data_IF_754545878493
#
_entry.id   IF_754545878493
#
_cell.length_a   1.000
_cell.length_b   1.000
_cell.length_c   1.000
_cell.angle_alpha   90.00
_cell.angle_beta   90.00
_cell.angle_gamma   90.00
#
_symmetry.space_group_name_H-M   'P 1'
#
loop_
_entity.id
_entity.type
_entity.pdbx_description
1 polymer ?
#
# COMPACT_ATOMS: atom_id res chain seq x y z
N UNK A 1 -12.12 7.72 10.25
CA UNK A 1 -11.22 8.74 10.57
C UNK A 1 -9.82 8.37 9.49
N UNK A 2 -9.41 7.29 9.68
CA UNK A 2 -8.03 7.06 8.83
C UNK A 2 -8.58 6.36 7.55
N UNK A 3 -9.32 5.29 7.69
CA UNK A 3 -10.09 5.07 5.98
C UNK A 3 -10.55 6.39 5.54
N UNK A 4 -11.66 7.10 5.85
CA UNK A 4 -11.64 8.34 5.40
C UNK A 4 -10.60 9.33 4.48
N UNK A 5 -9.65 9.25 5.49
CA UNK A 5 -8.35 10.03 4.77
C UNK A 5 -7.83 9.53 3.97
N UNK A 6 -7.26 8.04 3.62
CA UNK A 6 -6.66 7.16 2.86
C UNK A 6 -7.50 7.33 1.86
N UNK A 7 -9.03 7.32 1.44
CA UNK A 7 -10.17 7.14 0.45
C UNK A 7 -9.78 8.46 -0.36
N UNK A 8 -9.77 9.44 0.07
CA UNK A 8 -9.86 10.71 0.01
C UNK A 8 -8.53 10.98 -0.62
N UNK A 9 -7.16 10.43 -0.58
CA UNK A 9 -5.88 10.41 -1.28
C UNK A 9 -5.58 9.45 -2.22
N UNK A 10 -6.76 8.38 -2.15
CA UNK A 10 -6.70 7.12 -3.10
C UNK A 10 -6.73 7.69 -4.89
N UNK A 11 -7.33 8.55 -4.93
CA UNK A 11 -7.57 9.02 -6.28
C UNK A 11 -6.15 9.65 -6.80
N UNK A 12 -5.22 10.38 -5.86
CA UNK A 12 -3.86 10.89 -5.80
C UNK A 12 -3.14 9.96 -5.94
N UNK A 13 -3.04 8.37 -5.59
CA UNK A 13 -1.90 7.82 -5.54
C UNK A 13 -1.64 7.07 -6.81
N UNK A 14 -2.77 6.75 -7.40
CA UNK A 14 -2.90 6.42 -9.01
C UNK A 14 -1.72 7.60 -10.02
N UNK A 15 -1.66 8.88 -9.51
CA UNK A 15 -0.97 9.78 -10.53
C UNK A 15 0.50 10.21 -9.66
N UNK A 16 0.76 9.63 -8.01
CA UNK A 16 1.72 9.70 -7.73
C UNK A 16 3.44 9.31 -8.67
N UNK A 17 4.18 10.36 -8.74
CA UNK A 17 5.43 9.68 -9.00
C UNK A 17 6.08 9.13 -8.15
N UNK A 18 7.04 8.24 -8.27
CA UNK A 18 8.01 7.46 -7.40
C UNK A 18 8.49 8.10 -6.18
N UNK A 19 9.27 9.61 -6.69
CA UNK A 19 9.45 10.09 -5.30
C UNK A 19 8.63 10.77 -4.36
N UNK A 20 7.36 11.09 -4.78
CA UNK A 20 6.04 11.65 -4.13
C UNK A 20 5.44 10.43 -3.38
N UNK A 21 5.39 9.06 -4.26
CA UNK A 21 5.52 7.87 -3.39
C UNK A 21 6.04 7.51 -1.95
N UNK A 22 7.35 7.75 -2.42
CA UNK A 22 8.33 7.81 -0.83
C UNK A 22 8.31 8.75 -0.27
N UNK A 23 8.01 9.91 -0.34
CA UNK A 23 7.92 11.10 0.43
C UNK A 23 6.72 10.76 0.87
N UNK A 24 5.54 9.98 0.62
CA UNK A 24 4.05 9.27 1.58
C UNK A 24 4.86 8.83 2.36
N UNK A 25 5.15 7.37 2.10
CA UNK A 25 5.48 6.18 2.87
C UNK A 25 6.24 6.47 3.84
N UNK A 26 7.73 7.18 3.71
CA UNK A 26 8.95 7.38 4.39
C UNK A 26 8.63 8.74 5.77
N UNK A 27 7.53 9.82 5.56
CA UNK A 27 7.35 10.79 6.03
C UNK A 27 5.71 11.06 6.38
N UNK A 28 4.69 10.91 5.60
CA UNK A 28 3.44 11.09 5.79
C UNK A 28 2.77 9.42 6.55
N UNK A 29 2.77 8.65 5.74
CA UNK A 29 1.89 7.73 6.15
C UNK A 29 2.98 6.83 7.93
N UNK A 30 4.06 7.21 7.61
CA UNK A 30 4.77 6.01 8.03
C UNK A 30 4.61 6.09 9.98
N UNK A 31 4.19 7.05 10.64
CA UNK A 31 3.83 6.64 11.75
C UNK A 31 2.06 5.98 11.97
N UNK A 32 1.62 6.09 10.77
CA UNK A 32 0.44 5.09 10.76
C UNK A 32 0.23 3.60 10.35
N UNK A 33 1.30 3.38 9.76
CA UNK A 33 1.38 1.67 9.01
C UNK A 33 1.47 0.76 10.15
N UNK A 34 1.70 1.00 11.36
CA UNK A 34 1.88 -0.38 11.93
C UNK A 34 0.36 -0.22 12.77
N UNK A 35 -0.30 0.06 12.39
CA UNK A 35 -2.05 0.37 12.88
C UNK A 35 -3.09 -0.02 11.73
N UNK A 36 -2.38 0.13 10.59
CA UNK A 36 -3.37 0.22 9.26
C UNK A 36 -4.16 -1.20 9.23
N UNK A 37 -5.05 -1.49 8.72
CA UNK A 37 -6.06 -2.79 8.98
C UNK A 37 -6.76 -2.80 7.60
N UNK A 38 -7.25 -4.51 7.15
CA UNK A 38 -8.27 -4.14 6.47
C UNK A 38 -9.01 -3.36 5.71
N UNK A 39 -9.89 -2.15 6.82
CA UNK A 39 -10.67 -1.12 6.37
C UNK A 39 -9.47 -0.09 5.69
N UNK A 40 -8.56 0.19 6.18
CA UNK A 40 -7.49 0.82 5.49
C UNK A 40 -7.20 0.44 4.26
N UNK A 41 -6.41 -1.02 3.95
CA UNK A 41 -6.16 -1.32 3.41
C UNK A 41 -6.72 -1.20 2.12
N UNK A 42 -8.41 -1.46 2.11
CA UNK A 42 -9.34 -1.73 1.27
C UNK A 42 -9.64 -0.30 0.30
N UNK A 43 -9.24 0.62 0.86
CA UNK A 43 -9.08 2.43 0.18
C UNK A 43 -8.25 2.43 -0.76
N UNK A 44 -7.01 1.33 -0.32
CA UNK A 44 -5.95 1.84 -1.62
C UNK A 44 -6.22 1.32 -3.27
N UNK A 45 -6.23 1.43 -4.02
CA UNK A 45 -7.12 0.90 -5.25
C UNK A 45 -5.94 -0.07 -5.94
N UNK A 46 -6.28 -1.52 -6.32
CA UNK A 46 -5.66 -2.16 -6.97
C UNK A 46 -5.20 -2.26 -8.03
N UNK A 47 -5.20 -0.58 -8.65
CA UNK A 47 -4.49 -0.19 -10.10
C UNK A 47 -3.77 0.73 -9.94
N UNK A 48 -3.16 0.92 -8.68
CA UNK A 48 -1.24 1.41 -8.99
C UNK A 48 -0.67 0.59 -9.41
N UNK A 49 0.50 1.82 -9.98
CA UNK A 49 1.14 1.35 -10.71
C UNK A 49 2.37 0.19 -9.46
N UNK A 50 3.42 -0.28 -10.11
CA UNK A 50 4.75 -0.99 -9.37
C UNK A 50 5.64 -0.02 -8.69
N UNK A 51 5.49 0.75 -8.97
CA UNK A 51 6.52 1.80 -8.04
C UNK A 51 5.46 2.78 -6.67
N UNK A 52 4.73 2.19 -6.47
CA UNK A 52 3.30 2.32 -5.72
C UNK A 52 3.70 0.93 -4.77
N UNK A 53 3.01 -0.06 -4.80
CA UNK A 53 3.59 -1.20 -4.64
C UNK A 53 4.78 -1.45 -4.10
N UNK A 54 6.25 -1.26 -4.77
CA UNK A 54 7.59 -1.59 -4.41
C UNK A 54 7.52 -0.69 -2.88
N UNK A 55 7.23 0.51 -3.36
CA UNK A 55 7.73 1.73 -1.78
C UNK A 55 6.58 1.21 -0.79
N UNK A 56 5.45 0.53 -0.86
CA UNK A 56 4.60 0.31 0.19
C UNK A 56 5.07 -1.11 0.75
N UNK A 57 5.51 -1.86 0.08
CA UNK A 57 6.47 -2.74 0.48
C UNK A 57 7.43 -2.70 1.54
N UNK A 58 7.72 -1.85 0.76
CA UNK A 58 9.20 -1.23 1.35
C UNK A 58 9.29 -0.90 2.64
N UNK A 59 7.61 0.19 2.86
CA UNK A 59 7.75 0.69 4.20
C UNK A 59 6.92 -0.04 5.12
N UNK A 60 5.94 -1.08 5.23
CA UNK A 60 5.94 -1.74 5.90
C UNK A 60 6.60 -2.88 6.37
N UNK A 61 7.40 -2.98 5.48
CA UNK A 61 8.85 -3.81 6.08
C UNK A 61 9.49 -3.18 7.20
N UNK A 62 9.78 -1.93 7.19
CA UNK A 62 10.20 -1.30 8.29
C UNK A 62 9.65 -1.42 9.61
N UNK A 63 8.33 -1.01 9.45
CA UNK A 63 7.74 -0.71 10.88
C UNK A 63 7.02 -2.49 11.13
N UNK A 64 7.46 -3.49 10.71
CA UNK A 64 6.92 -4.97 10.81
C UNK A 64 6.70 -5.33 11.80
N UNK A 65 7.96 -4.85 13.19
CA UNK A 65 8.02 -5.10 14.43
C UNK A 65 7.70 -4.57 15.46
N UNK A 66 6.89 -3.50 14.68
CA UNK A 66 6.20 -2.61 15.62
C UNK A 66 4.48 -3.15 15.29
N UNK A 67 4.06 -3.71 14.12
CA UNK A 67 2.73 -3.70 13.65
C UNK A 67 2.23 -5.43 14.20
N UNK A 68 1.19 -5.41 14.86
CA UNK A 68 0.14 -5.99 15.64
C UNK A 68 0.18 -7.52 14.51
N UNK A 69 -0.13 -8.42 14.93
CA UNK A 69 0.31 -9.66 13.86
C UNK A 69 -1.56 -9.67 13.55
N UNK A 70 -2.37 -9.53 13.74
CA UNK A 70 -3.50 -8.86 12.90
C UNK A 70 -3.91 -8.12 11.71
N UNK A 71 -2.95 -6.88 11.62
CA UNK A 71 -2.57 -5.94 10.59
C UNK A 71 -1.27 -6.85 9.65
N UNK A 72 -0.93 -7.41 10.25
CA UNK A 72 0.31 -8.22 9.52
C UNK A 72 0.13 -9.00 8.75
N UNK A 73 -1.06 -9.68 8.92
CA UNK A 73 -1.79 -10.55 7.87
C UNK A 73 -2.54 -10.00 6.92
N UNK A 74 -3.29 -8.52 7.47
CA UNK A 74 -4.33 -7.72 6.28
C UNK A 74 -3.53 -7.22 5.18
N UNK A 75 -2.03 -6.79 5.74
CA UNK A 75 -0.96 -6.35 4.90
C UNK A 75 -0.75 -7.18 4.27
N UNK A 76 -0.24 -8.47 4.08
CA UNK A 76 -0.11 -10.09 3.72
C UNK A 76 -0.77 -9.94 2.41
N UNK A 77 -2.24 -10.23 2.92
CA UNK A 77 -3.64 -10.27 2.24
C UNK A 77 -3.74 -9.15 1.00
N UNK A 78 -3.00 -8.24 1.29
CA UNK A 78 -3.72 -6.98 0.39
C UNK A 78 -2.27 -7.01 -0.92
N UNK A 79 -1.24 -7.46 0.11
CA UNK A 79 -0.14 -7.48 -0.94
C UNK A 79 -0.51 -8.62 -2.55
N UNK A 80 -1.03 -9.84 -1.62
CA UNK A 80 -1.39 -11.06 -2.01
C UNK A 80 -2.20 -10.88 -3.57
N UNK A 81 -3.69 -9.58 -3.15
CA UNK A 81 -4.39 -9.66 -3.93
C UNK A 81 -3.80 -8.69 -5.04
N UNK A 82 -3.05 -7.72 -4.73
CA UNK A 82 -2.49 -6.66 -5.36
C UNK A 82 -1.93 -7.88 -6.86
N UNK A 83 -0.89 -8.72 -6.16
CA UNK A 83 -0.60 -9.44 -7.12
C UNK A 83 -1.65 -10.32 -8.32
N UNK A 84 -2.34 -11.09 -7.56
CA UNK A 84 -2.83 -11.61 -8.16
C UNK A 84 -3.98 -10.72 -9.66
N UNK A 85 -4.03 -9.41 -9.20
CA UNK A 85 -4.53 -7.97 -10.31
C UNK A 85 -3.54 -7.87 -10.95
N UNK A 86 -2.03 -7.68 -11.07
CA UNK A 86 -1.42 -6.93 -11.80
C UNK A 86 -1.07 -8.70 -12.77
N UNK A 87 -1.03 -9.65 -12.46
CA UNK A 87 -1.02 -10.89 -13.38
C UNK A 87 -2.02 -11.35 -14.04
N UNK A 88 -3.30 -10.79 -13.53
CA UNK A 88 -4.46 -10.81 -14.36
C UNK A 88 -4.30 -9.56 -15.61
N UNK A 89 -3.82 -8.82 -15.50
CA UNK A 89 -3.94 -7.41 -16.00
C UNK A 89 -2.47 -6.67 -17.35
N UNK A 90 -1.70 -8.02 -17.12
CA UNK A 90 -0.39 -7.95 -17.55
C UNK A 90 0.12 -9.10 -19.26
N UNK A 91 0.29 -8.38 -20.50
CA UNK A 91 1.08 -9.52 -21.51
C UNK A 91 2.56 -9.05 -21.17
N UNK A 92 3.33 -10.00 -20.25
CA UNK A 92 5.04 -9.71 -20.24
C UNK A 92 5.73 -8.56 -19.45
N UNK A 93 5.76 -8.88 -18.19
CA UNK A 93 7.16 -8.67 -17.21
C UNK A 93 6.49 -7.82 -16.01
N UNK A 94 6.64 -8.26 -14.97
CA UNK A 94 7.02 -8.34 -13.64
C UNK A 94 7.01 -7.14 -13.41
N UNK A 95 6.12 -6.48 -12.23
CA UNK A 95 6.81 -6.38 -10.96
C UNK A 95 7.50 -7.77 -10.00
#
# INVERSE_FOLDING_TARGET
>A
MLSETVSELSTSFVSFTSEETTLWFKKRLYPVLPVIDTEVLNEIPVDVGCGFQTSFIQAVSFVYTDTHDTNKMDIIDHIQNYMKNDQQNRPEGNC
#
